data_IF_949481506469
#
_entry.id   IF_949481506469
#
_cell.length_a   1.000
_cell.length_b   1.000
_cell.length_c   1.000
_cell.angle_alpha   90.00
_cell.angle_beta   90.00
_cell.angle_gamma   90.00
#
_symmetry.space_group_name_H-M   'P 1'
#
loop_
_entity.id
_entity.type
_entity.pdbx_description
1 polymer ?
#
# COMPACT_ATOMS: atom_id res chain seq x y z
N UNK A 1 -22.46 36.41 30.98
CA UNK A 1 -21.78 35.93 30.29
C UNK A 1 -22.03 34.20 30.13
N UNK A 2 -22.35 33.85 28.85
CA UNK A 2 -22.80 32.90 29.00
C UNK A 2 -21.94 31.57 28.18
N UNK A 3 -21.73 30.56 28.96
CA UNK A 3 -20.30 29.58 28.00
C UNK A 3 -21.12 28.83 27.14
N UNK A 4 -21.02 28.60 25.74
CA UNK A 4 -21.15 28.26 24.86
C UNK A 4 -20.41 25.97 25.47
N UNK A 5 -21.49 25.38 24.95
CA UNK A 5 -20.64 24.22 26.09
C UNK A 5 -19.82 23.37 24.58
N UNK A 6 -18.83 23.41 24.48
CA UNK A 6 -17.69 22.50 23.52
C UNK A 6 -18.66 21.11 22.78
N UNK A 7 -18.94 21.75 21.69
CA UNK A 7 -19.90 20.39 21.11
C UNK A 7 -18.22 19.79 20.62
N UNK A 8 -18.23 18.11 21.19
CA UNK A 8 -17.24 17.69 20.40
C UNK A 8 -17.17 17.42 18.69
N UNK A 9 -15.96 17.83 18.27
CA UNK A 9 -15.82 17.74 16.53
C UNK A 9 -16.64 16.71 15.93
N UNK A 10 -17.31 17.22 15.09
CA UNK A 10 -17.86 16.05 14.16
C UNK A 10 -16.75 15.26 13.64
N UNK A 11 -17.24 14.14 13.24
CA UNK A 11 -16.71 13.01 12.70
C UNK A 11 -16.55 13.18 11.18
N UNK A 12 -15.06 12.97 10.97
CA UNK A 12 -14.38 12.86 9.60
C UNK A 12 -15.58 11.78 8.74
N UNK A 13 -16.23 12.89 7.58
CA UNK A 13 -17.22 11.47 6.36
C UNK A 13 -15.70 10.87 5.57
N UNK A 14 -16.25 9.61 5.59
CA UNK A 14 -15.69 8.68 4.94
C UNK A 14 -14.72 8.73 3.10
N UNK A 15 -13.63 8.25 3.00
CA UNK A 15 -13.55 8.26 1.88
C UNK A 15 -13.78 8.08 0.56
N UNK A 16 -14.63 8.25 -0.11
CA UNK A 16 -14.92 7.87 -1.32
C UNK A 16 -13.95 7.84 -2.37
N UNK A 17 -12.58 6.89 -2.38
CA UNK A 17 -11.30 6.47 -3.11
C UNK A 17 -12.31 5.44 -4.67
N UNK A 18 -12.18 5.62 -5.59
CA UNK A 18 -12.29 4.40 -7.00
C UNK A 18 -11.15 4.70 -8.00
N UNK A 19 -10.25 5.59 -7.96
CA UNK A 19 -9.18 5.70 -9.16
C UNK A 19 -7.96 5.99 -8.18
N UNK A 20 -6.80 4.95 -8.65
CA UNK A 20 -5.31 5.13 -7.75
C UNK A 20 -4.82 4.51 -8.49
N UNK A 21 -3.68 6.12 -8.73
CA UNK A 21 -2.20 6.46 -9.60
C UNK A 21 -1.52 6.24 -8.90
N UNK A 22 -0.62 5.10 -9.35
CA UNK A 22 0.70 4.90 -9.07
C UNK A 22 1.77 6.13 -10.02
N UNK A 23 2.28 6.89 -9.12
CA UNK A 23 3.37 8.17 -9.81
C UNK A 23 4.22 7.67 -9.11
N UNK A 24 5.75 8.37 -10.56
CA UNK A 24 7.00 7.73 -10.01
C UNK A 24 7.82 7.58 -11.48
N UNK A 25 8.99 7.66 -11.48
CA UNK A 25 9.94 8.13 -12.81
C UNK A 25 9.73 6.52 -13.48
N UNK A 26 9.44 6.75 -14.53
CA UNK A 26 8.95 5.51 -16.02
C UNK A 26 8.26 4.50 -14.62
N UNK A 27 7.61 4.68 -14.67
CA UNK A 27 6.01 4.25 -14.19
C UNK A 27 4.57 3.73 -15.56
N UNK A 28 4.89 4.51 -16.20
CA UNK A 28 3.90 4.86 -16.93
C UNK A 28 4.36 4.37 -18.45
N UNK A 29 3.53 4.38 -19.62
CA UNK A 29 3.18 3.71 -20.86
C UNK A 29 4.50 5.27 -21.66
N UNK A 30 5.22 4.80 -22.10
CA UNK A 30 6.28 5.33 -22.91
C UNK A 30 7.57 6.59 -21.72
N UNK A 31 7.84 5.62 -20.83
CA UNK A 31 8.18 6.69 -19.62
C UNK A 31 7.57 7.94 -19.55
N UNK A 32 6.24 7.53 -19.18
CA UNK A 32 5.33 8.26 -18.15
C UNK A 32 5.61 8.15 -16.74
N UNK A 33 5.55 9.05 -15.94
CA UNK A 33 5.47 8.90 -14.65
C UNK A 33 4.51 8.07 -13.25
N UNK A 34 3.23 8.02 -14.59
CA UNK A 34 2.01 7.68 -14.35
C UNK A 34 1.43 6.35 -14.68
N UNK A 35 1.07 5.50 -13.57
CA UNK A 35 0.19 3.99 -13.74
C UNK A 35 -1.35 4.52 -13.40
N UNK A 36 -2.16 3.70 -13.93
CA UNK A 36 -3.64 3.94 -13.30
C UNK A 36 -4.31 2.65 -12.58
N UNK A 37 -4.58 2.60 -11.58
CA UNK A 37 -5.29 0.73 -11.30
C UNK A 37 -6.36 1.68 -10.74
N UNK A 38 -7.78 0.48 -11.38
CA UNK A 38 -9.08 0.99 -11.03
C UNK A 38 -9.59 0.09 -9.43
N UNK A 39 -8.65 -0.82 -8.31
CA UNK A 39 -8.79 -1.27 -7.45
C UNK A 39 -7.48 -1.17 -6.30
N UNK A 40 -7.35 -0.92 -5.10
CA UNK A 40 -6.82 -1.08 -4.16
C UNK A 40 -7.32 -2.26 -3.56
N UNK A 41 -6.37 -3.58 -3.18
CA UNK A 41 -6.88 -4.69 -2.84
C UNK A 41 -6.37 -4.97 -1.40
N UNK A 42 -5.20 -4.75 -1.14
CA UNK A 42 -4.35 -4.18 -0.23
C UNK A 42 -3.63 -3.57 0.38
N UNK A 43 -3.26 -2.99 1.49
CA UNK A 43 -2.31 -2.09 1.90
C UNK A 43 -1.93 -2.37 3.51
N UNK A 44 -0.73 -3.18 3.51
CA UNK A 44 0.03 -3.56 4.43
C UNK A 44 1.39 -3.10 5.36
N UNK A 45 1.21 -3.11 6.42
CA UNK A 45 2.41 -2.63 7.47
C UNK A 45 2.12 -3.01 8.42
N UNK A 46 3.59 -4.06 8.50
CA UNK A 46 3.42 -5.16 9.71
C UNK A 46 4.87 -4.89 10.77
N UNK A 47 4.17 -5.19 12.50
CA UNK A 47 5.60 -5.53 13.41
C UNK A 47 4.90 -7.04 13.42
N UNK A 48 5.82 -7.78 13.08
CA UNK A 48 5.85 -9.33 13.59
C UNK A 48 6.09 -8.97 15.49
N UNK A 49 5.68 -9.51 16.14
CA UNK A 49 5.77 -9.17 17.65
C UNK A 49 6.63 -10.21 18.46
N UNK A 50 7.56 -9.77 18.96
CA UNK A 50 8.67 -10.53 19.54
C UNK A 50 8.08 -11.07 21.06
N UNK A 51 8.36 -12.51 20.96
CA UNK A 51 8.07 -13.45 21.77
C UNK A 51 8.53 -12.96 23.12
N UNK A 52 7.83 -12.59 24.15
CA UNK A 52 8.13 -12.73 25.52
C UNK A 52 9.77 -13.30 26.16
N UNK A 53 11.01 -12.82 26.14
CA UNK A 53 11.76 -13.78 26.94
C UNK A 53 10.91 -13.66 28.29
N UNK A 54 10.94 -15.23 29.01
CA UNK A 54 10.76 -15.88 29.94
C UNK A 54 12.35 -16.34 30.23
N UNK A 55 13.17 -15.28 31.33
CA UNK A 55 13.98 -15.96 31.96
C UNK A 55 14.03 -16.11 33.18
N UNK A 56 14.03 -17.55 33.45
CA UNK A 56 13.70 -18.22 34.27
C UNK A 56 14.17 -17.51 35.91
N UNK A 57 13.42 -16.88 37.07
CA UNK A 57 13.94 -16.42 38.49
C UNK A 57 16.02 -16.91 38.60
N UNK A 58 16.47 -16.62 39.12
CA UNK A 58 17.95 -17.07 40.27
C UNK A 58 16.90 -17.48 41.10
N UNK A 59 17.30 -18.77 41.43
CA UNK A 59 16.71 -20.15 42.11
C UNK A 59 16.60 -19.42 44.24
N UNK A 60 16.29 -18.83 44.09
CA UNK A 60 16.21 -18.24 45.72
C UNK A 60 15.52 -16.96 46.33
N UNK A 61 15.04 -16.12 45.46
CA UNK A 61 14.02 -14.68 45.41
C UNK A 61 12.26 -14.67 45.58
N UNK A 62 12.01 -14.57 46.08
CA UNK A 62 10.33 -14.85 45.90
C UNK A 62 9.88 -13.44 45.83
N UNK A 63 8.82 -13.18 44.33
CA UNK A 63 8.05 -12.45 43.91
C UNK A 63 8.11 -11.52 43.44
N UNK A 64 8.57 -11.52 42.20
CA UNK A 64 8.99 -10.05 41.24
C UNK A 64 8.72 -10.34 39.76
N UNK A 65 7.91 -10.69 38.90
CA UNK A 65 8.08 -10.77 37.79
C UNK A 65 8.31 -9.44 36.90
N UNK A 66 9.31 -8.77 37.12
CA UNK A 66 9.68 -7.88 36.65
C UNK A 66 9.40 -8.05 35.20
N UNK A 67 8.09 -7.73 34.47
CA UNK A 67 7.54 -7.23 33.14
C UNK A 67 8.12 -6.29 32.58
N UNK A 68 9.89 -6.18 31.80
CA UNK A 68 10.21 -5.49 31.19
C UNK A 68 9.47 -5.26 29.86
N UNK A 69 9.10 -4.53 29.47
CA UNK A 69 8.35 -4.07 27.88
C UNK A 69 9.42 -5.15 26.44
N UNK A 70 8.88 -6.17 26.33
CA UNK A 70 9.81 -6.51 25.17
C UNK A 70 9.46 -5.49 24.57
N UNK A 71 11.00 -5.80 23.28
CA UNK A 71 10.85 -5.30 22.20
C UNK A 71 9.48 -5.14 21.41
N UNK A 72 9.43 -4.22 21.04
CA UNK A 72 7.78 -3.80 19.64
C UNK A 72 7.77 -5.26 18.52
N UNK A 73 9.25 -6.24 17.94
CA UNK A 73 9.39 -6.61 17.38
C UNK A 73 9.96 -6.72 16.04
N UNK A 74 9.51 -7.37 15.10
CA UNK A 74 10.66 -7.35 13.66
C UNK A 74 9.84 -6.55 12.68
N UNK A 75 9.92 -5.14 12.22
CA UNK A 75 9.40 -5.12 11.31
C UNK A 75 9.25 -5.83 9.84
N UNK A 76 7.73 -6.28 9.22
CA UNK A 76 7.75 -6.60 7.97
C UNK A 76 7.73 -5.87 7.14
N UNK A 77 8.34 -6.22 5.78
CA UNK A 77 8.06 -4.99 4.39
C UNK A 77 6.46 -4.33 4.39
N UNK A 78 6.31 -3.23 4.03
CA UNK A 78 5.47 -2.83 4.11
C UNK A 78 4.96 -3.06 2.33
N UNK A 79 3.70 -3.95 2.71
CA UNK A 79 2.96 -3.99 1.23
C UNK A 79 1.77 -3.02 0.25
N UNK A 80 2.13 -3.07 -0.91
CA UNK A 80 0.45 -2.52 -1.47
C UNK A 80 0.30 -3.25 -2.73
N UNK A 81 -0.91 -3.57 -2.90
CA UNK A 81 -1.87 -4.67 -3.87
C UNK A 81 -2.64 -4.07 -4.47
N UNK A 82 -2.25 -3.87 -5.64
CA UNK A 82 -2.84 -3.08 -6.82
C UNK A 82 -3.44 -3.94 -8.04
N UNK A 83 -4.83 -3.43 -8.65
CA UNK A 83 -5.41 -4.51 -9.77
C UNK A 83 -5.73 -3.75 -10.54
N UNK A 84 -5.26 -3.75 -11.83
CA UNK A 84 -6.23 -3.37 -12.75
C UNK A 84 -6.51 -3.99 -14.13
N UNK A 85 -7.64 -3.98 -14.75
CA UNK A 85 -7.57 -4.54 -16.00
C UNK A 85 -6.22 -4.70 -17.18
N UNK A 86 -6.44 -5.88 -17.45
CA UNK A 86 -5.26 -5.91 -18.85
C UNK A 86 -5.37 -4.74 -19.92
N UNK A 87 -4.63 -3.91 -19.80
CA UNK A 87 -4.67 -2.94 -21.34
C UNK A 87 -3.27 -3.41 -22.44
N UNK A 88 -2.68 -2.31 -22.81
CA UNK A 88 -1.52 -2.34 -23.57
C UNK A 88 -0.61 -1.78 -22.85
N UNK A 89 -0.38 -1.32 -21.63
CA UNK A 89 0.43 -0.96 -20.99
C UNK A 89 1.44 -1.99 -20.24
N UNK A 90 2.54 -2.07 -20.62
CA UNK A 90 3.34 -2.96 -19.77
C UNK A 90 4.36 -2.64 -18.91
N UNK A 91 4.32 -1.52 -18.91
CA UNK A 91 5.00 -0.93 -17.70
C UNK A 91 5.26 -1.49 -16.22
N UNK A 92 4.24 -2.37 -15.60
CA UNK A 92 4.39 -2.67 -14.24
C UNK A 92 5.10 -4.16 -14.59
N UNK A 93 4.54 -4.75 -15.54
CA UNK A 93 5.35 -5.99 -15.79
C UNK A 93 6.54 -6.28 -16.23
N UNK A 94 7.10 -4.45 -16.92
CA UNK A 94 8.58 -4.22 -16.91
C UNK A 94 9.45 -4.03 -15.68
N UNK A 95 8.84 -2.83 -15.10
CA UNK A 95 8.82 -2.61 -13.48
C UNK A 95 9.50 -3.98 -12.72
N UNK A 96 8.57 -4.61 -12.65
CA UNK A 96 8.85 -6.13 -11.80
C UNK A 96 9.84 -7.08 -12.65
N UNK A 97 9.74 -7.45 -14.16
CA UNK A 97 11.38 -7.88 -15.04
C UNK A 97 12.54 -7.17 -14.20
N UNK A 98 12.71 -6.04 -13.62
CA UNK A 98 14.27 -5.31 -13.62
C UNK A 98 13.83 -5.53 -12.12
N UNK A 99 13.21 -5.48 -11.40
CA UNK A 99 13.14 -6.26 -9.82
C UNK A 99 13.68 -7.73 -9.70
N UNK A 100 13.13 -8.52 -10.49
CA UNK A 100 13.58 -10.06 -10.49
C UNK A 100 14.59 -10.59 -11.34
N UNK A 101 15.70 -9.61 -11.85
CA UNK A 101 16.99 -9.51 -12.51
C UNK A 101 18.11 -8.24 -11.38
N UNK A 102 17.15 -8.23 -9.88
CA UNK A 102 18.46 -7.80 -9.20
C UNK A 102 18.82 -5.92 -9.61
N UNK A 103 18.36 -5.56 -10.55
CA UNK A 103 18.82 -4.00 -10.94
C UNK A 103 18.55 -3.02 -10.21
N UNK A 104 19.31 -2.16 -10.17
CA UNK A 104 18.89 -1.19 -9.11
C UNK A 104 17.77 -0.18 -9.51
N UNK A 105 17.87 -0.01 -11.05
CA UNK A 105 16.79 0.62 -11.45
C UNK A 105 15.56 0.38 -11.19
N UNK A 106 14.92 -0.55 -11.20
CA UNK A 106 13.72 -1.01 -10.17
C UNK A 106 13.50 -0.40 -9.15
N UNK A 107 14.18 0.03 -8.12
CA UNK A 107 14.06 0.88 -6.85
C UNK A 107 13.46 1.99 -7.20
N UNK A 108 12.51 2.42 -6.90
CA UNK A 108 11.81 3.76 -7.12
C UNK A 108 11.25 4.61 -6.00
N UNK A 109 11.23 5.62 -5.99
CA UNK A 109 10.27 6.26 -4.92
C UNK A 109 9.26 6.67 -5.58
N UNK A 110 7.95 6.09 -5.57
CA UNK A 110 6.80 6.56 -5.66
C UNK A 110 6.00 7.27 -4.85
N UNK A 111 4.04 7.59 -5.20
CA UNK A 111 3.14 7.68 -4.78
C UNK A 111 2.45 6.89 -5.13
N UNK A 112 1.36 6.78 -4.04
CA UNK A 112 0.00 6.61 -4.07
C UNK A 112 -0.77 7.31 -4.30
N UNK A 113 -1.24 7.95 -5.63
CA UNK A 113 -2.12 8.96 -5.41
C UNK A 113 -3.76 8.23 -5.44
N UNK A 114 -4.95 8.72 -4.23
CA UNK A 114 -6.46 7.94 -4.81
C UNK A 114 -6.78 9.69 -4.83
N UNK A 115 -8.04 9.16 -6.12
CA UNK A 115 -9.01 10.17 -6.30
C UNK A 115 -10.40 9.39 -5.98
N UNK A 116 -10.87 10.44 -6.08
CA UNK A 116 -12.67 10.13 -6.60
C UNK A 116 -12.79 10.25 -8.28
N UNK A 117 -13.34 9.26 -8.76
CA UNK A 117 -13.58 9.86 -10.05
C UNK A 117 -14.00 10.51 -10.85
N UNK A 118 -14.73 11.42 -10.65
CA UNK A 118 -14.94 12.83 -11.00
C UNK A 118 -13.79 13.62 -10.82
N UNK A 119 -13.14 13.78 -9.86
CA UNK A 119 -11.82 14.57 -9.54
C UNK A 119 -10.81 14.30 -10.08
N UNK A 120 -10.71 12.97 -10.56
CA UNK A 120 -9.43 12.20 -11.60
C UNK A 120 -9.95 12.58 -13.12
N UNK A 121 -11.22 12.70 -13.11
CA UNK A 121 -11.98 13.34 -14.76
C UNK A 121 -11.64 14.92 -15.28
N UNK A 122 -11.59 15.22 -14.08
CA UNK A 122 -11.70 16.76 -13.87
C UNK A 122 -10.55 17.61 -13.88
N UNK A 123 -8.65 16.45 -13.77
CA UNK A 123 -7.75 16.67 -13.49
C UNK A 123 -7.17 17.49 -11.92
N UNK A 124 -8.29 17.35 -10.95
CA UNK A 124 -7.85 18.10 -9.55
C UNK A 124 -7.05 16.94 -8.81
N UNK A 125 -6.51 17.97 -7.93
CA UNK A 125 -6.04 17.05 -6.57
C UNK A 125 -6.14 15.73 -6.41
N UNK A 126 -5.43 14.87 -6.15
CA UNK A 126 -6.03 13.83 -4.89
C UNK A 126 -6.58 13.76 -3.67
N UNK A 127 -7.40 13.17 -3.38
CA UNK A 127 -8.12 13.04 -2.48
C UNK A 127 -7.64 12.51 -1.10
N UNK A 128 -6.52 11.72 -1.33
CA UNK A 128 -5.30 11.05 -0.50
C UNK A 128 -4.02 10.98 -0.91
N UNK A 129 -2.46 11.26 -0.80
CA UNK A 129 -1.90 10.79 -0.89
C UNK A 129 -0.84 9.96 -0.18
N UNK A 130 -0.33 9.23 -0.20
CA UNK A 130 0.83 7.74 0.68
C UNK A 130 2.44 8.05 -0.60
N UNK A 131 3.15 8.40 0.12
CA UNK A 131 4.85 7.80 -0.60
C UNK A 131 4.98 6.61 -0.01
N UNK A 132 5.57 5.92 -0.74
CA UNK A 132 6.57 4.45 -0.92
C UNK A 132 7.76 4.72 -1.30
N UNK A 133 8.79 5.02 -0.29
CA UNK A 133 10.53 5.45 -0.59
C UNK A 133 10.95 3.69 -1.27
N UNK A 134 11.43 3.96 -1.57
CA UNK A 134 12.38 2.63 -2.10
C UNK A 134 11.20 1.52 -2.91
N UNK A 135 10.23 2.02 -3.46
CA UNK A 135 9.24 0.53 -4.23
C UNK A 135 10.07 -0.27 -4.96
N UNK A 136 9.17 -1.28 -5.25
CA UNK A 136 9.55 -2.36 -6.32
C UNK A 136 8.25 -3.12 -6.52
N UNK A 137 8.18 -3.38 -7.61
CA UNK A 137 7.63 -4.64 -8.17
C UNK A 137 7.68 -5.85 -7.70
N UNK A 138 6.91 -6.62 -6.19
CA UNK A 138 7.37 -7.82 -6.04
C UNK A 138 7.55 -9.00 -6.59
N UNK A 139 5.94 -8.51 -7.11
CA UNK A 139 4.93 -9.45 -7.83
C UNK A 139 4.28 -9.14 -8.81
N UNK A 140 3.91 -9.65 -9.94
CA UNK A 140 3.00 -9.08 -11.10
C UNK A 140 2.42 -10.90 -11.61
N UNK A 141 0.79 -10.33 -11.36
CA UNK A 141 -0.36 -11.82 -11.67
C UNK A 141 -0.65 -10.85 -13.01
N UNK A 142 -1.12 -12.30 -13.81
CA UNK A 142 -2.53 -11.88 -14.71
C UNK A 142 -2.92 -13.29 -14.81
N UNK A 143 -4.34 -12.76 -14.39
CA UNK A 143 -5.51 -13.97 -14.10
C UNK A 143 -6.48 -13.05 -14.89
N UNK A 144 -7.61 -13.78 -16.11
CA UNK A 144 -8.92 -14.07 -15.78
C UNK A 144 -10.07 -14.01 -14.93
N UNK A 145 -10.57 -13.46 -14.62
CA UNK A 145 -11.47 -13.20 -14.18
C UNK A 145 -12.98 -13.41 -14.74
N UNK A 146 -13.88 -14.64 -14.49
CA UNK A 146 -15.23 -15.24 -15.13
C UNK A 146 -16.13 -14.07 -14.56
N UNK A 147 -16.89 -13.64 -15.85
CA UNK A 147 -17.60 -12.70 -15.15
C UNK A 147 -18.88 -12.81 -16.07
N UNK A 148 -20.27 -13.49 -14.85
CA UNK A 148 -21.34 -13.91 -15.20
C UNK A 148 -21.58 -15.29 -15.32
N UNK A 149 -22.78 -15.80 -15.31
CA UNK A 149 -23.35 -17.27 -14.82
C UNK A 149 -22.71 -17.96 -16.12
N UNK A 150 -22.60 -18.00 -16.87
CA UNK A 150 -22.39 -18.98 -17.98
C UNK A 150 -20.91 -18.93 -18.82
N UNK A 151 -20.01 -18.69 -17.97
CA UNK A 151 -18.40 -18.43 -17.64
C UNK A 151 -17.77 -17.99 -19.41
N UNK A 152 -18.37 -17.29 -19.80
CA UNK A 152 -18.26 -16.55 -21.56
C UNK A 152 -17.41 -15.61 -21.70
N UNK A 153 -18.12 -14.49 -21.01
CA UNK A 153 -16.73 -13.32 -20.38
C UNK A 153 -15.75 -13.23 -19.76
N UNK A 154 -14.75 -13.34 -20.07
CA UNK A 154 -13.72 -12.97 -19.18
C UNK A 154 -13.07 -11.68 -19.23
N UNK A 155 -12.78 -10.99 -18.18
CA UNK A 155 -11.93 -9.96 -18.26
C UNK A 155 -11.05 -10.09 -17.57
N UNK A 156 -9.57 -9.68 -18.14
CA UNK A 156 -8.14 -9.99 -17.82
C UNK A 156 -7.79 -9.08 -16.93
N UNK A 157 -7.58 -9.36 -15.75
CA UNK A 157 -6.85 -8.49 -14.94
C UNK A 157 -5.41 -8.67 -14.66
N UNK A 158 -4.82 -7.34 -14.64
CA UNK A 158 -3.38 -7.39 -14.04
C UNK A 158 -3.64 -7.21 -12.42
N UNK A 159 -3.04 -7.84 -11.85
CA UNK A 159 -2.46 -7.89 -10.44
C UNK A 159 -1.00 -7.34 -9.91
N UNK A 160 -0.62 -6.24 -9.52
CA UNK A 160 0.45 -5.78 -8.59
C UNK A 160 0.82 -5.71 -7.32
N UNK A 161 1.58 -6.56 -6.70
CA UNK A 161 2.31 -6.43 -5.44
C UNK A 161 3.23 -5.45 -5.27
N UNK A 162 3.33 -4.35 -4.88
CA UNK A 162 4.43 -3.32 -4.69
C UNK A 162 5.25 -3.68 -3.12
N UNK A 163 6.45 -3.93 -3.01
CA UNK A 163 7.18 -3.70 -1.48
C UNK A 163 7.94 -2.51 -1.75
N UNK A 164 8.07 -1.72 -0.73
CA UNK A 164 8.62 -0.90 -0.33
C UNK A 164 9.10 -0.82 1.32
N UNK A 165 9.59 0.10 1.48
CA UNK A 165 10.66 0.70 2.98
C UNK A 165 9.40 0.95 4.17
N UNK A 166 8.71 2.02 3.40
CA UNK A 166 7.83 2.40 4.19
C UNK A 166 6.57 2.95 3.47
N UNK A 167 5.77 3.20 4.19
CA UNK A 167 4.06 3.74 3.77
C UNK A 167 3.91 4.88 4.48
N UNK A 168 4.36 6.54 4.05
CA UNK A 168 4.12 7.69 4.62
C UNK A 168 2.81 8.34 4.06
N UNK A 169 2.02 8.86 4.86
CA UNK A 169 0.78 10.19 4.32
C UNK A 169 1.69 10.96 3.85
N UNK A 170 1.53 11.84 2.91
CA UNK A 170 1.87 12.94 2.14
C UNK A 170 1.65 14.19 3.12
N UNK A 171 2.75 14.30 4.02
CA UNK A 171 3.21 16.04 4.19
C UNK A 171 3.10 15.16 5.76
N UNK A 172 3.61 14.18 6.26
CA UNK A 172 4.09 13.98 7.54
C UNK A 172 6.08 13.97 7.39
#
# INVERSE_FOLDING_TARGET
>A
MTTQPGGAPAPLPPLAVSVFVLAGPGLGPAGTSKTVFQQLVQMTSEIQPAQPATTPPPTGTTSGVTHTRAPLGTALPPTVTLKRRLDADTSPWQWHRAASLGLAEAIKDVALEMYTAPDYAAGKPPAATWQLPNAWCAKATIATETTGPNGQNGVVYETVEICCDAILPAGA
#
